data_IF_248733557583
#
_entry.id   IF_248733557583
#
_cell.length_a   1.000
_cell.length_b   1.000
_cell.length_c   1.000
_cell.angle_alpha   90.00
_cell.angle_beta   90.00
_cell.angle_gamma   90.00
#
_symmetry.space_group_name_H-M   'P 1'
#
loop_
_entity.id
_entity.type
_entity.pdbx_description
1 polymer ?
#
# COMPACT_ATOMS: atom_id res chain seq x y z
N UNK A 1 -61.49 -5.96 -12.86
CA UNK A 1 -61.27 -7.21 -11.89
C UNK A 1 -60.24 -8.36 -12.71
N UNK A 2 -59.06 -8.18 -11.74
CA UNK A 2 -59.14 -9.23 -10.79
C UNK A 2 -57.69 -8.17 -9.66
N UNK A 3 -57.77 -7.72 -8.55
CA UNK A 3 -56.83 -7.31 -7.95
C UNK A 3 -56.26 -8.73 -7.25
N UNK A 4 -54.84 -9.08 -7.02
CA UNK A 4 -54.65 -9.89 -6.25
C UNK A 4 -53.18 -9.21 -5.83
N UNK A 5 -53.25 -8.41 -4.70
CA UNK A 5 -52.03 -8.53 -3.53
C UNK A 5 -51.35 -9.59 -3.41
N UNK A 6 -49.93 -9.45 -3.20
CA UNK A 6 -49.01 -10.21 -2.38
C UNK A 6 -47.92 -9.44 -1.84
N UNK A 7 -47.12 -9.29 -1.32
CA UNK A 7 -46.79 -8.39 -0.20
C UNK A 7 -45.26 -8.19 -0.04
N UNK A 8 -45.23 -6.87 0.45
CA UNK A 8 -44.06 -6.63 1.01
C UNK A 8 -42.51 -7.66 1.14
N UNK A 9 -41.47 -7.07 0.37
CA UNK A 9 -40.09 -7.44 0.69
C UNK A 9 -39.35 -6.04 0.41
N UNK A 10 -39.79 -4.94 0.74
CA UNK A 10 -38.80 -4.01 0.45
C UNK A 10 -37.63 -3.79 1.85
N UNK A 11 -36.44 -4.86 1.68
CA UNK A 11 -35.40 -4.59 2.48
C UNK A 11 -34.54 -3.81 1.85
N UNK A 12 -34.80 -3.16 2.84
CA UNK A 12 -34.29 -1.63 2.52
C UNK A 12 -32.42 -1.96 3.00
N UNK A 13 -31.83 -2.09 2.13
CA UNK A 13 -30.20 -2.82 2.52
C UNK A 13 -29.63 -1.49 2.69
N UNK A 14 -29.51 -0.76 3.11
CA UNK A 14 -28.79 0.57 3.74
C UNK A 14 -27.18 0.43 3.40
N UNK A 15 -26.70 0.43 2.48
CA UNK A 15 -25.38 -0.18 2.45
C UNK A 15 -25.07 1.28 2.94
N UNK A 16 -24.79 1.07 3.93
CA UNK A 16 -23.19 2.20 4.55
C UNK A 16 -22.03 2.37 3.28
N UNK A 17 -22.52 3.50 3.33
CA UNK A 17 -21.18 4.14 2.41
C UNK A 17 -19.71 3.95 3.28
N UNK A 18 -19.10 2.89 3.93
CA UNK A 18 -18.04 2.25 3.97
C UNK A 18 -16.96 2.59 3.10
N UNK A 19 -16.52 4.21 3.16
CA UNK A 19 -15.55 4.46 2.99
C UNK A 19 -13.91 3.38 3.33
N UNK A 20 -14.14 2.62 1.77
CA UNK A 20 -12.89 1.23 2.23
C UNK A 20 -11.43 1.92 1.86
N UNK A 21 -10.69 2.56 2.98
CA UNK A 21 -9.32 2.64 2.85
C UNK A 21 -8.44 1.13 2.39
N UNK A 22 -8.21 2.10 1.04
CA UNK A 22 -7.34 0.77 -0.18
C UNK A 22 -6.47 -0.16 1.11
N UNK A 23 -6.66 -1.65 0.70
CA UNK A 23 -5.90 -2.38 1.34
C UNK A 23 -4.36 -2.60 1.39
N UNK A 24 -3.71 -2.84 2.30
CA UNK A 24 -1.94 -2.55 1.70
C UNK A 24 -1.68 -3.71 0.39
N UNK A 25 -2.32 -4.75 0.15
CA UNK A 25 -2.29 -5.17 -0.89
C UNK A 25 -2.89 -5.00 -2.00
N UNK A 26 -3.82 -4.08 -2.49
CA UNK A 26 -4.49 -3.45 -3.22
C UNK A 26 -3.40 -1.77 -3.56
N UNK A 27 -2.69 -1.54 -2.15
CA UNK A 27 -1.65 -0.74 -2.52
C UNK A 27 -0.26 -1.34 -4.12
N UNK A 28 -0.46 -1.92 -3.03
CA UNK A 28 1.11 -2.78 -3.20
C UNK A 28 0.94 -3.01 -4.85
N UNK A 29 -0.39 -3.22 -5.10
CA UNK A 29 -0.18 -3.37 -7.08
C UNK A 29 -0.56 -2.41 -7.50
N UNK A 30 -1.24 -1.33 -7.43
CA UNK A 30 -0.88 0.28 -7.99
C UNK A 30 0.92 0.26 -8.05
N UNK A 31 1.52 0.25 -6.96
CA UNK A 31 2.68 0.57 -6.82
C UNK A 31 3.22 -0.14 -7.83
N UNK A 32 3.57 -1.35 -7.74
CA UNK A 32 4.02 -2.26 -8.69
C UNK A 32 3.69 -2.04 -9.68
N UNK A 33 2.49 -1.76 -10.19
CA UNK A 33 1.59 -1.15 -11.70
C UNK A 33 2.49 0.32 -12.18
N UNK A 34 2.43 1.15 -11.43
CA UNK A 34 3.27 2.43 -11.38
C UNK A 34 5.03 2.32 -11.48
N UNK A 35 5.80 1.01 -11.15
CA UNK A 35 6.74 1.07 -11.29
C UNK A 35 7.26 0.52 -12.29
N UNK A 36 6.51 -0.58 -13.04
CA UNK A 36 6.59 -1.38 -14.31
C UNK A 36 6.24 -0.71 -15.38
N UNK A 37 5.30 0.14 -15.45
CA UNK A 37 5.12 1.61 -16.20
C UNK A 37 6.17 2.69 -16.46
N UNK A 38 6.58 3.03 -15.25
CA UNK A 38 7.68 4.20 -15.30
C UNK A 38 8.98 3.50 -15.98
N UNK A 39 9.17 2.42 -15.29
CA UNK A 39 10.35 1.25 -16.34
C UNK A 39 10.13 0.80 -17.75
N UNK A 40 8.86 1.10 -17.95
CA UNK A 40 8.01 1.12 -19.57
C UNK A 40 8.22 -0.48 -19.78
N UNK A 41 8.40 -1.50 -18.67
CA UNK A 41 7.98 -2.84 -19.03
C UNK A 41 6.96 -3.13 -19.90
N UNK A 42 7.45 -4.19 -20.58
CA UNK A 42 6.37 -5.26 -21.51
C UNK A 42 6.36 -6.30 -21.69
N UNK A 43 5.38 -6.95 -22.36
CA UNK A 43 5.35 -8.26 -22.34
C UNK A 43 5.89 -9.13 -21.48
N UNK A 44 6.82 -10.04 -21.63
CA UNK A 44 7.50 -11.17 -20.34
C UNK A 44 8.24 -10.35 -19.35
N UNK A 45 8.78 -8.98 -19.94
CA UNK A 45 9.44 -8.34 -18.78
C UNK A 45 8.41 -8.11 -17.62
N UNK A 46 7.49 -7.45 -18.17
CA UNK A 46 6.33 -6.95 -17.50
C UNK A 46 5.96 -8.01 -15.96
N UNK A 47 5.57 -9.11 -16.80
CA UNK A 47 4.57 -10.43 -16.16
C UNK A 47 5.84 -10.39 -14.26
N UNK A 48 7.31 -10.48 -15.22
CA UNK A 48 8.18 -11.40 -14.25
C UNK A 48 8.48 -10.07 -13.25
N UNK A 49 8.46 -8.96 -13.85
CA UNK A 49 9.01 -7.64 -12.94
C UNK A 49 7.44 -8.25 -11.59
N UNK A 50 5.94 -8.01 -12.23
CA UNK A 50 4.92 -8.50 -11.57
C UNK A 50 5.02 -9.06 -10.41
N UNK A 51 5.07 -10.29 -10.97
CA UNK A 51 5.31 -11.59 -10.20
C UNK A 51 6.49 -11.15 -8.71
N UNK A 52 7.56 -10.90 -9.11
CA UNK A 52 8.80 -10.30 -8.11
C UNK A 52 8.32 -9.46 -7.26
N UNK A 53 7.55 -8.63 -7.70
CA UNK A 53 6.97 -7.13 -7.11
C UNK A 53 5.82 -7.66 -5.97
N UNK A 54 4.75 -8.21 -6.38
CA UNK A 54 4.06 -8.57 -5.59
C UNK A 54 4.13 -9.77 -4.75
N UNK A 55 5.28 -10.67 -5.03
CA UNK A 55 5.97 -11.75 -3.86
C UNK A 55 6.71 -11.18 -2.68
N UNK A 56 7.73 -10.10 -3.15
CA UNK A 56 8.79 -8.96 -2.37
C UNK A 56 7.84 -8.86 -0.81
N UNK A 57 8.34 -9.07 0.01
CA UNK A 57 7.85 -8.85 1.45
C UNK A 57 7.81 -7.32 1.73
N UNK A 58 7.31 -6.97 2.21
CA UNK A 58 7.06 -5.50 3.15
C UNK A 58 8.36 -5.33 3.93
N UNK A 59 8.99 -4.24 3.59
CA UNK A 59 10.53 -4.06 4.43
C UNK A 59 9.89 -4.64 5.97
N UNK A 60 10.59 -4.81 6.35
CA UNK A 60 10.16 -5.18 7.82
C UNK A 60 10.51 -4.02 8.82
N UNK A 61 10.30 -3.24 9.76
CA UNK A 61 10.51 -2.62 10.83
C UNK A 61 11.93 -2.39 10.84
N UNK A 62 12.53 -4.05 11.63
CA UNK A 62 14.16 -3.85 11.13
C UNK A 62 15.39 -3.05 10.33
N UNK A 63 14.75 -4.09 8.74
CA UNK A 63 15.40 -3.44 7.31
C UNK A 63 15.40 -2.01 7.75
N UNK A 64 14.19 -1.14 7.71
CA UNK A 64 14.01 -0.21 7.48
C UNK A 64 14.49 0.44 8.73
N UNK A 65 14.62 0.17 9.97
CA UNK A 65 15.81 0.48 11.02
C UNK A 65 17.42 0.75 10.38
N UNK A 66 17.77 -0.55 10.10
CA UNK A 66 18.94 -0.15 9.75
C UNK A 66 19.25 0.49 8.23
N UNK A 67 18.56 0.74 7.26
CA UNK A 67 18.48 1.55 6.65
C UNK A 67 18.63 2.98 6.94
N UNK A 68 17.91 3.84 7.78
CA UNK A 68 17.69 4.54 9.03
C UNK A 68 18.92 4.75 9.74
N UNK A 69 19.17 3.91 10.09
CA UNK A 69 20.67 4.19 10.75
C UNK A 69 22.41 4.11 9.59
N UNK A 70 22.08 3.41 8.77
CA UNK A 70 23.28 3.79 7.72
C UNK A 70 23.03 5.27 7.09
N UNK A 71 21.87 5.86 6.79
CA UNK A 71 21.76 7.14 6.37
C UNK A 71 21.86 8.07 7.60
N UNK A 72 21.38 8.08 8.12
CA UNK A 72 21.82 8.49 9.30
C UNK A 72 23.62 9.08 9.45
N UNK A 73 24.49 8.02 9.59
CA UNK A 73 25.69 7.82 9.63
C UNK A 73 26.50 8.11 8.13
N UNK A 74 25.55 8.24 7.12
CA UNK A 74 26.38 8.60 6.03
C UNK A 74 26.21 10.08 5.85
N UNK A 75 24.89 10.80 6.42
CA UNK A 75 24.78 12.31 6.70
C UNK A 75 26.18 12.88 7.94
N UNK A 76 26.16 11.93 8.73
CA UNK A 76 27.30 12.17 9.51
C UNK A 76 25.93 13.07 10.54
N UNK A 77 24.90 12.33 11.01
CA UNK A 77 24.02 13.28 12.09
C UNK A 77 24.53 12.64 13.08
N UNK A 78 24.38 13.61 14.04
CA UNK A 78 24.82 13.40 15.93
C UNK A 78 23.39 13.63 16.56
N UNK A 79 23.54 13.82 18.13
CA UNK A 79 22.69 14.23 19.09
C UNK A 79 21.27 14.43 18.51
N UNK A 80 20.78 15.15 18.78
CA UNK A 80 19.28 15.84 18.60
C UNK A 80 18.96 15.95 16.76
N UNK A 81 19.80 16.09 16.27
CA UNK A 81 19.64 16.00 14.31
C UNK A 81 19.68 14.56 13.90
N UNK A 82 20.35 13.59 14.61
CA UNK A 82 20.04 11.76 14.57
C UNK A 82 18.79 11.92 14.57
N UNK A 83 18.13 12.31 16.10
CA UNK A 83 16.62 11.80 16.90
C UNK A 83 15.86 11.73 15.95
N UNK A 84 15.86 13.33 15.18
CA UNK A 84 14.91 13.94 14.37
C UNK A 84 14.61 13.26 13.34
N UNK A 85 16.22 12.85 12.56
CA UNK A 85 16.03 12.27 11.51
C UNK A 85 15.66 10.73 11.27
N UNK A 86 15.87 10.27 12.68
CA UNK A 86 15.01 8.63 12.74
C UNK A 86 13.96 8.23 12.94
N UNK A 87 13.21 9.63 13.84
CA UNK A 87 11.82 9.63 13.97
C UNK A 87 11.13 9.54 12.61
N UNK A 88 11.56 10.54 11.79
CA UNK A 88 11.21 10.57 10.40
C UNK A 88 11.08 9.69 9.43
N UNK A 89 12.78 9.03 9.46
CA UNK A 89 12.80 8.13 8.77
C UNK A 89 11.74 6.64 9.06
N UNK A 90 11.56 6.29 10.33
CA UNK A 90 11.02 5.36 10.34
C UNK A 90 9.59 5.51 10.67
N UNK A 91 8.76 7.07 10.46
CA UNK A 91 7.63 7.14 10.52
C UNK A 91 7.03 7.43 8.64
N UNK A 92 7.86 7.38 8.01
CA UNK A 92 7.70 7.35 6.30
C UNK A 92 7.04 6.16 5.74
N UNK A 93 6.07 5.92 5.32
CA UNK A 93 5.46 4.51 5.24
C UNK A 93 5.70 3.95 4.06
#
# INVERSE_FOLDING_TARGET
>A
MKMITVPLLLLGLSLSASTFAATPQQEKMKSCNAQASGQSLKGDERKAFMSQCLKAKPATQQEKMKTCNADASAKTLKGDERKAFMSDCLKKK
#
